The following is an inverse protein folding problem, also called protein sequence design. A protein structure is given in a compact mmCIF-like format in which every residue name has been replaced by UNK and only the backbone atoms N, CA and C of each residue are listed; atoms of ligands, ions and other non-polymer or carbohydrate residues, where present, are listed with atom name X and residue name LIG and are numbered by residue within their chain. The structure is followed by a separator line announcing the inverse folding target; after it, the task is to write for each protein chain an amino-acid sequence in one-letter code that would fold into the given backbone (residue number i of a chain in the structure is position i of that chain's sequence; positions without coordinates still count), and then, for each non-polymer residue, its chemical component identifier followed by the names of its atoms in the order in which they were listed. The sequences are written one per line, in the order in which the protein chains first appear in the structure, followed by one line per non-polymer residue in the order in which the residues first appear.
data_IF_875840046019
#
_entry.id   IF_875840046019
#
_cell.length_a   1.000
_cell.length_b   1.000
_cell.length_c   1.000
_cell.angle_alpha   90.00
_cell.angle_beta   90.00
_cell.angle_gamma   90.00
#
_symmetry.space_group_name_H-M   'P 1'
#
loop_
_entity.id
_entity.type
_entity.pdbx_description
1 polymer ?
#
# COMPACT_ATOMS: atom_id res chain seq x y z
N UNK A 1 -6.58 21.58 2.01
CA UNK A 1 -7.39 20.13 1.69
C UNK A 1 -7.89 19.39 2.87
N UNK A 2 -8.89 19.22 3.62
CA UNK A 2 -8.68 18.62 4.90
C UNK A 2 -8.66 17.37 4.85
N UNK A 3 -7.52 16.99 5.47
CA UNK A 3 -7.17 15.27 5.46
C UNK A 3 -7.72 14.23 6.59
N UNK A 4 -8.08 14.74 7.63
CA UNK A 4 -8.92 13.86 8.06
C UNK A 4 -10.32 13.12 7.79
N UNK A 5 -10.89 13.77 6.47
CA UNK A 5 -11.92 13.49 5.82
C UNK A 5 -11.47 12.57 4.63
N UNK A 6 -10.02 12.42 4.57
CA UNK A 6 -9.93 11.75 3.49
C UNK A 6 -9.91 10.08 3.88
N UNK A 7 -10.59 9.33 3.10
CA UNK A 7 -11.01 8.21 3.10
C UNK A 7 -9.92 7.03 1.74
N UNK A 8 -9.02 6.92 1.61
CA UNK A 8 -8.59 6.05 0.85
C UNK A 8 -9.15 4.41 0.51
N UNK A 9 -9.83 4.34 1.40
CA UNK A 9 -10.34 2.89 1.70
C UNK A 9 -11.36 3.04 0.79
N UNK A 10 -12.20 4.10 0.12
CA UNK A 10 -13.66 4.24 -0.61
C UNK A 10 -13.12 4.12 -2.27
N UNK A 11 -13.39 3.02 -2.43
CA UNK A 11 -13.54 2.73 -4.03
C UNK A 11 -14.16 3.84 -5.30
N UNK A 12 -14.70 4.25 -4.80
CA UNK A 12 -15.23 5.88 -5.46
C UNK A 12 -14.46 6.91 -5.77
N UNK A 13 -13.17 7.01 -4.37
CA UNK A 13 -12.44 7.64 -5.10
C UNK A 13 -11.49 7.76 -6.01
N UNK A 14 -11.55 6.80 -6.52
CA UNK A 14 -10.54 5.92 -7.85
C UNK A 14 -11.45 6.06 -9.09
N UNK A 15 -12.84 6.07 -8.96
CA UNK A 15 -14.01 5.93 -10.29
C UNK A 15 -13.62 6.96 -11.04
N UNK A 16 -13.09 8.18 -11.40
CA UNK A 16 -12.23 9.27 -12.51
C UNK A 16 -10.58 8.97 -12.12
N UNK A 17 -10.25 8.03 -11.74
CA UNK A 17 -8.57 7.97 -11.87
C UNK A 17 -7.93 8.19 -10.76
N UNK A 18 -6.91 7.94 -10.52
CA UNK A 18 -5.85 8.20 -9.45
C UNK A 18 -6.18 9.59 -9.20
N UNK A 19 -6.42 9.85 -7.86
CA UNK A 19 -6.13 11.13 -6.95
C UNK A 19 -5.24 11.80 -7.26
N UNK A 20 -4.94 12.03 -7.62
CA UNK A 20 -3.81 12.89 -8.01
C UNK A 20 -3.30 14.47 -7.42
N UNK A 21 -4.15 15.17 -7.55
CA UNK A 21 -4.26 15.98 -6.67
C UNK A 21 -4.39 16.32 -4.87
N UNK A 22 -5.08 15.04 -4.63
CA UNK A 22 -4.51 14.99 -3.15
C UNK A 22 -3.08 14.08 -3.16
N UNK A 23 -2.66 13.11 -4.11
CA UNK A 23 -1.31 12.90 -3.75
C UNK A 23 -0.34 14.36 -3.82
N UNK A 24 -0.61 14.76 -4.48
CA UNK A 24 0.13 16.70 -4.14
C UNK A 24 0.21 17.48 -3.23
N UNK A 25 -0.82 17.12 -2.54
CA UNK A 25 -1.23 18.24 -0.82
C UNK A 25 -0.50 16.98 0.25
N UNK A 26 -0.48 15.63 -0.05
CA UNK A 26 0.27 14.99 0.74
C UNK A 26 2.00 15.00 -0.06
N UNK A 27 2.02 14.92 -0.36
CA UNK A 27 3.79 14.91 -0.92
C UNK A 27 4.18 16.47 -0.17
N UNK A 28 3.67 17.66 -0.53
CA UNK A 28 3.76 18.82 -0.29
C UNK A 28 3.75 19.33 1.55
N UNK A 29 2.93 18.92 2.06
CA UNK A 29 2.02 19.34 3.22
C UNK A 29 2.46 17.73 4.05
N UNK A 30 1.83 16.64 4.15
CA UNK A 30 2.55 15.55 5.02
C UNK A 30 2.81 14.03 4.21
N UNK A 31 3.94 14.32 4.08
CA UNK A 31 4.55 13.01 3.13
C UNK A 31 4.24 11.67 3.92
N UNK A 32 4.51 11.99 4.69
CA UNK A 32 4.29 10.58 5.41
C UNK A 32 3.10 10.56 6.75
N UNK A 33 2.12 10.19 6.18
CA UNK A 33 0.61 10.79 6.76
C UNK A 33 0.03 9.05 7.43
N UNK A 34 -0.55 9.46 8.57
CA UNK A 34 -1.49 8.11 8.96
C UNK A 34 -2.78 8.33 8.80
N UNK A 35 -3.14 7.56 8.32
CA UNK A 35 -4.61 7.60 7.64
C UNK A 35 -5.71 7.88 8.72
N UNK A 36 -6.62 8.26 8.61
CA UNK A 36 -7.35 8.35 10.05
C UNK A 36 -8.39 6.62 9.84
N UNK A 37 -9.22 6.08 11.14
CA UNK A 37 -9.61 5.12 11.54
C UNK A 37 -10.94 5.66 10.87
N UNK A 38 -11.48 4.40 9.64
CA UNK A 38 -12.93 4.40 8.38
C UNK A 38 -12.94 3.18 8.77
N UNK A 39 -14.62 3.00 8.16
CA UNK A 39 -15.50 1.82 8.28
C UNK A 39 -14.27 0.51 7.62
N UNK A 40 -13.89 1.28 6.27
CA UNK A 40 -12.69 0.65 5.75
C UNK A 40 -11.50 -0.13 6.40
N UNK A 41 -10.92 0.78 6.95
CA UNK A 41 -9.68 0.69 7.62
C UNK A 41 -9.77 -0.52 8.85
N UNK A 42 -11.01 -0.57 9.73
CA UNK A 42 -11.64 -1.79 10.44
C UNK A 42 -11.27 -2.98 9.47
N UNK A 43 -12.06 -3.50 8.80
CA UNK A 43 -11.66 -4.29 7.62
C UNK A 43 -10.17 -4.78 7.30
N UNK A 44 -8.89 -3.99 7.46
CA UNK A 44 -7.85 -4.01 7.03
C UNK A 44 -6.89 -4.09 8.67
N UNK A 45 -7.96 -4.34 9.46
CA UNK A 45 -6.95 -3.95 10.81
C UNK A 45 -6.22 -2.79 11.49
N UNK A 46 -6.93 -1.87 10.74
CA UNK A 46 -6.66 -0.37 11.67
C UNK A 46 -6.11 0.39 10.47
N UNK A 47 -5.85 1.70 11.28
CA UNK A 47 -5.42 2.71 10.32
C UNK A 47 -3.75 2.35 9.31
N UNK A 48 -3.74 3.39 8.64
CA UNK A 48 -2.35 3.21 8.00
C UNK A 48 -0.92 4.06 7.57
N UNK A 49 0.02 3.75 6.98
CA UNK A 49 0.51 4.28 6.90
C UNK A 49 0.61 5.19 5.21
N UNK A 50 0.51 6.41 4.88
CA UNK A 50 0.41 7.00 3.43
C UNK A 50 1.89 7.37 3.26
N UNK A 51 2.76 6.79 2.44
CA UNK A 51 4.00 7.47 2.28
C UNK A 51 4.03 7.75 0.19
N UNK A 52 4.15 9.21 0.51
CA UNK A 52 3.53 9.49 -0.87
C UNK A 52 5.00 10.51 -1.65
N UNK A 53 6.11 10.24 -1.08
CA UNK A 53 7.83 10.70 -1.94
C UNK A 53 7.76 9.39 -2.60
N UNK A 54 8.58 9.70 -3.52
CA UNK A 54 9.32 8.40 -4.09
C UNK A 54 10.22 8.06 -3.84
N UNK A 55 11.11 9.41 -3.23
CA UNK A 55 12.41 8.70 -2.52
C UNK A 55 12.29 8.18 -1.14
N UNK A 56 11.07 8.34 -0.52
CA UNK A 56 10.66 7.64 1.10
C UNK A 56 10.66 6.24 0.49
N UNK A 57 9.32 6.26 -0.75
CA UNK A 57 9.28 4.81 -1.10
C UNK A 57 10.42 4.06 -1.01
N UNK A 58 11.08 4.79 -2.14
CA UNK A 58 12.24 3.80 -2.11
C UNK A 58 13.43 3.08 -1.74
N UNK A 59 13.48 4.27 -0.50
CA UNK A 59 13.95 3.63 0.50
C UNK A 59 13.41 2.70 1.58
N UNK A 60 11.80 3.21 1.77
CA UNK A 60 11.63 1.90 2.38
C UNK A 60 11.34 0.84 1.67
N UNK A 61 10.77 0.57 0.77
CA UNK A 61 11.34 -0.90 -0.63
C UNK A 61 12.45 -1.53 -0.16
N UNK A 62 13.52 -0.78 -0.93
CA UNK A 62 15.38 -1.00 0.00
C UNK A 62 15.55 -1.37 1.30
N UNK A 63 14.51 -1.71 2.57
CA UNK A 63 14.83 -1.50 3.88
C UNK A 63 14.11 -2.90 3.86
N UNK A 64 14.51 -3.81 3.28
CA UNK A 64 13.21 -5.75 4.06
C UNK A 64 13.62 -5.54 5.28
N UNK A 65 14.95 -5.31 6.74
CA UNK A 65 14.83 -5.54 7.79
C UNK A 65 13.89 -4.80 7.87
N UNK A 66 13.53 -3.64 7.87
CA UNK A 66 12.95 -2.73 8.87
C UNK A 66 11.30 -2.87 8.41
N UNK A 67 11.55 -3.11 7.02
CA UNK A 67 9.71 -3.09 6.26
C UNK A 67 9.46 -4.28 5.43
N UNK A 68 8.97 -5.22 6.17
CA UNK A 68 8.27 -6.97 5.90
C UNK A 68 7.51 -6.87 5.11
N UNK A 69 7.18 -7.33 4.47
CA UNK A 69 5.43 -7.90 3.39
C UNK A 69 5.13 -9.35 4.09
N UNK A 70 5.13 -9.14 4.91
CA UNK A 70 4.46 -10.08 5.90
C UNK A 70 4.02 -11.30 5.39
N UNK A 71 3.02 -11.16 3.93
CA UNK A 71 2.45 -12.33 3.31
C UNK A 71 2.98 -12.49 1.83
N UNK A 72 3.88 -11.46 1.60
CA UNK A 72 4.73 -11.18 0.14
C UNK A 72 3.63 -10.73 -1.11
N UNK A 73 3.94 -10.63 -1.79
CA UNK A 73 3.11 -10.68 -3.39
C UNK A 73 2.78 -12.11 -3.41
N UNK A 74 2.62 -13.11 -2.60
CA UNK A 74 1.56 -14.21 -2.86
C UNK A 74 0.68 -14.04 -3.05
N UNK A 75 0.48 -14.53 -5.07
CA UNK A 75 -0.89 -15.24 -5.06
C UNK A 75 -1.44 -16.04 -3.89
N UNK A 76 -2.33 -15.09 -3.01
CA UNK A 76 -3.03 -15.49 -2.03
C UNK A 76 -3.81 -16.99 -2.73
N UNK A 77 -3.06 -18.19 -2.13
CA UNK A 77 -3.32 -19.75 -3.02
C UNK A 77 -4.86 -19.91 -1.74
N UNK A 78 -5.75 -19.57 -2.57
CA UNK A 78 -7.23 -20.00 -2.17
C UNK A 78 -7.08 -22.00 -3.06
N UNK A 79 -6.15 -22.12 -1.80
CA UNK A 79 -5.88 -23.71 -1.46
C UNK A 79 -5.31 -24.20 -3.07
N UNK A 80 -4.47 -24.57 -2.75
CA UNK A 80 -3.05 -26.52 -2.55
C UNK A 80 -2.13 -26.60 -2.74
N UNK A 81 -1.44 -26.76 -1.37
CA UNK A 81 0.15 -27.18 -1.20
C UNK A 81 1.12 -26.82 -2.49
N UNK A 82 1.72 -26.05 -1.47
CA UNK A 82 3.19 -25.71 -2.24
C UNK A 82 3.97 -26.79 -2.03
N UNK A 83 3.72 -27.74 -3.03
CA UNK A 83 5.16 -28.57 -2.45
C UNK A 83 5.51 -28.35 -3.58
N UNK A 84 7.24 -27.78 -3.15
CA UNK A 84 8.25 -27.82 -3.78
C UNK A 84 8.33 -27.51 -5.27
N UNK A 85 7.96 -25.80 -5.24
CA UNK A 85 9.42 -25.93 -6.56
C UNK A 85 9.74 -24.47 -6.27
N UNK A 86 11.14 -24.46 -6.63
CA UNK A 86 12.04 -22.89 -6.34
C UNK A 86 12.11 -22.19 -7.74
N UNK A 87 11.65 -21.09 -8.04
CA UNK A 87 11.98 -20.63 -9.49
C UNK A 87 13.43 -20.16 -9.48
N UNK A 88 13.80 -21.25 -10.35
CA UNK A 88 15.19 -21.04 -11.16
C UNK A 88 14.53 -21.41 -12.23
N UNK A 89 14.99 -20.64 -13.27
CA UNK A 89 14.95 -20.26 -14.32
C UNK A 89 14.08 -21.34 -15.83
N UNK A 90 13.64 -20.87 -16.63
CA UNK A 90 12.74 -21.13 -18.14
C UNK A 90 12.98 -19.60 -18.41
N UNK A 91 13.93 -18.98 -18.94
CA UNK A 91 14.41 -18.82 -20.67
C UNK A 91 15.67 -19.67 -21.62
N UNK A 92 14.71 -19.66 -22.75
CA UNK A 92 13.92 -19.56 -23.53
C UNK A 92 13.01 -21.11 -23.99
#
# INVERSE_FOLDING_TARGET
MDLTAVDLTRHEMFRGGFPHELFSVLREEAPVWRHPETPGTERLGGSFWVVSRHEDVQAISRDPVRFRSLEGPAIVDTGHAREGLMLVTMDP
#
